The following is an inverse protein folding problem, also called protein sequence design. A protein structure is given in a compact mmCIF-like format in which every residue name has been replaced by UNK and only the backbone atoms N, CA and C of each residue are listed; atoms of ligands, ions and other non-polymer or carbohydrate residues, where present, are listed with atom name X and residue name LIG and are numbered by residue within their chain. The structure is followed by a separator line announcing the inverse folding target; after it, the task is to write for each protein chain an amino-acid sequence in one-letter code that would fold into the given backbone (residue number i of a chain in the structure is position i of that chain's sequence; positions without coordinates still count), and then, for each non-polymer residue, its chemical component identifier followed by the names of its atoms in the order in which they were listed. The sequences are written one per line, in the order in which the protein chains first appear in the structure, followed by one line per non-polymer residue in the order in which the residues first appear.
data_IF_120235183133
#
_entry.id   IF_120235183133
#
_cell.length_a   1.000
_cell.length_b   1.000
_cell.length_c   1.000
_cell.angle_alpha   90.00
_cell.angle_beta   90.00
_cell.angle_gamma   90.00
#
_symmetry.space_group_name_H-M   'P 1'
#
loop_
_entity.id
_entity.type
_entity.pdbx_description
1 polymer ?
#
# COMPACT_ATOMS: atom_id res chain seq x y z
N UNK A 1 -11.48 0.05 2.40
CA UNK A 1 -10.13 -0.49 2.42
C UNK A 1 -9.82 -0.97 1.41
N UNK A 2 -10.13 -2.07 0.76
CA UNK A 2 -9.82 -2.94 -0.43
C UNK A 2 -9.58 -2.08 -1.73
N UNK A 3 -10.00 -1.11 -1.98
CA UNK A 3 -9.67 -0.03 -2.87
C UNK A 3 -8.06 0.43 -2.49
N UNK A 4 -7.97 0.75 -1.62
CA UNK A 4 -6.81 0.88 -1.21
C UNK A 4 -5.23 -0.26 -1.75
N UNK A 5 -6.11 -1.33 -1.12
CA UNK A 5 -4.77 -2.34 -1.13
C UNK A 5 -4.78 -3.40 -2.66
N UNK A 6 -6.46 -3.05 -3.53
CA UNK A 6 -5.70 -3.26 -4.72
C UNK A 6 -5.06 -2.31 -5.39
N UNK A 7 -4.85 -0.89 -5.34
CA UNK A 7 -3.97 -0.40 -5.80
C UNK A 7 -2.61 -0.26 -5.71
N UNK A 8 -2.59 -0.69 -4.06
CA UNK A 8 -0.95 -0.92 -3.34
C UNK A 8 -0.66 -2.47 -4.14
N UNK A 9 -1.61 -3.43 -4.42
CA UNK A 9 -1.49 -4.57 -4.70
C UNK A 9 -1.10 -4.85 -6.34
N UNK A 10 -1.84 -4.62 -7.11
CA UNK A 10 -1.64 -4.01 -8.77
C UNK A 10 -0.57 -3.18 -9.25
N UNK A 11 -0.13 -2.26 -7.93
CA UNK A 11 1.24 -1.63 -8.46
C UNK A 11 2.48 -2.32 -8.48
N UNK A 12 2.96 -2.63 -7.15
CA UNK A 12 3.96 -3.86 -6.94
C UNK A 12 3.95 -5.66 -7.43
N UNK A 13 2.44 -5.32 -8.13
CA UNK A 13 2.09 -6.79 -8.99
C UNK A 13 3.42 -6.40 -10.16
N UNK A 14 2.71 -5.12 -10.75
CA UNK A 14 3.16 -4.73 -12.39
C UNK A 14 4.62 -4.30 -12.33
N UNK A 15 5.09 -3.51 -10.91
CA UNK A 15 6.31 -2.77 -10.74
C UNK A 15 6.87 -3.59 -9.73
N UNK A 16 7.65 -4.96 -9.54
CA UNK A 16 8.29 -5.69 -8.47
C UNK A 16 9.56 -4.59 -8.32
N UNK A 17 9.91 -3.83 -8.46
CA UNK A 17 10.56 -2.50 -8.08
C UNK A 17 9.98 -1.67 -6.77
N UNK A 18 9.18 -1.58 -7.41
CA UNK A 18 8.05 -1.04 -6.53
C UNK A 18 8.12 -2.03 -4.87
N UNK A 19 8.05 -3.39 -4.63
CA UNK A 19 7.80 -3.61 -4.08
C UNK A 19 8.78 -4.28 -3.37
N UNK A 20 10.22 -4.38 -3.81
CA UNK A 20 11.63 -4.52 -3.53
C UNK A 20 11.79 -3.41 -3.50
N UNK A 21 11.73 -2.20 -3.35
CA UNK A 21 12.70 -0.95 -3.66
C UNK A 21 11.80 -0.28 -2.52
N UNK A 22 12.63 0.90 -2.07
CA UNK A 22 12.31 1.84 -1.42
C UNK A 22 10.87 2.11 -0.37
N UNK A 23 9.92 1.92 -1.33
CA UNK A 23 8.74 1.75 -1.16
C UNK A 23 8.30 1.27 -0.19
N UNK A 24 8.09 -0.76 -0.90
CA UNK A 24 8.07 -2.19 -0.24
C UNK A 24 8.85 -1.78 0.92
N UNK A 25 10.00 -1.93 0.74
CA UNK A 25 10.87 -2.65 1.79
C UNK A 25 10.98 -1.70 3.35
N UNK A 26 11.34 -0.40 2.83
CA UNK A 26 11.24 0.91 3.47
C UNK A 26 10.22 0.81 4.94
N UNK A 27 8.98 0.61 3.99
CA UNK A 27 7.83 0.17 5.14
C UNK A 27 7.93 -0.87 5.80
N UNK A 28 8.15 -1.73 4.84
CA UNK A 28 8.08 -3.23 5.61
C UNK A 28 9.19 -3.22 7.10
N UNK A 29 10.12 -2.34 7.15
CA UNK A 29 11.22 -2.46 7.57
C UNK A 29 10.81 -1.28 8.97
N UNK A 30 10.16 -0.27 8.53
CA UNK A 30 9.25 0.21 10.06
C UNK A 30 8.50 -0.64 10.95
N UNK A 31 8.24 -1.67 10.71
CA UNK A 31 7.15 -2.38 11.07
C UNK A 31 5.68 -2.26 10.92
N UNK A 32 4.33 -2.36 12.38
CA UNK A 32 3.51 -2.42 11.83
C UNK A 32 3.22 -0.34 12.25
N UNK A 33 2.35 0.50 11.30
CA UNK A 33 2.13 1.63 11.61
C UNK A 33 1.80 2.01 12.86
N UNK A 34 1.84 2.83 14.11
CA UNK A 34 1.67 2.91 15.52
C UNK A 34 0.27 3.40 15.80
N UNK A 35 -0.31 3.90 14.71
CA UNK A 35 -2.04 4.15 14.26
C UNK A 35 -2.57 2.69 14.05
N UNK A 36 -2.19 1.92 14.21
CA UNK A 36 -3.49 0.41 14.42
C UNK A 36 -3.33 -0.59 15.30
N UNK A 37 -3.95 -1.51 15.93
CA UNK A 37 -4.07 -2.49 16.88
C UNK A 37 -3.43 -3.80 15.51
N UNK A 38 -2.67 -4.70 16.69
CA UNK A 38 -2.05 -6.08 15.83
C UNK A 38 -2.94 -7.21 16.79
N UNK A 39 -3.66 -8.14 15.88
CA UNK A 39 -4.13 -9.18 16.65
C UNK A 39 -3.84 -10.80 15.62
N UNK A 40 -3.04 -11.49 15.98
CA UNK A 40 -3.02 -13.44 15.20
C UNK A 40 -4.35 -13.66 14.96
N UNK A 41 -4.33 -13.83 14.13
CA UNK A 41 -5.82 -14.70 13.11
C UNK A 41 -5.64 -16.12 13.30
N UNK A 42 -3.98 -16.57 13.06
CA UNK A 42 -3.67 -17.78 12.79
C UNK A 42 -2.27 -17.23 12.29
N UNK A 43 -1.70 -18.65 12.54
CA UNK A 43 0.17 -18.68 11.96
C UNK A 43 0.08 -17.70 10.67
N UNK A 44 1.17 -16.82 10.92
CA UNK A 44 1.45 -16.03 9.10
C UNK A 44 0.58 -14.88 9.07
N UNK A 45 -0.72 -14.72 9.64
CA UNK A 45 -1.62 -14.08 9.41
C UNK A 45 -2.09 -13.59 10.68
N UNK A 46 -2.71 -12.34 10.43
CA UNK A 46 -2.98 -11.05 11.26
C UNK A 46 -4.28 -9.91 11.32
N UNK A 47 -4.54 -9.64 11.58
CA UNK A 47 -6.05 -8.76 11.64
C UNK A 47 -5.38 -7.47 12.30
N UNK A 48 -5.37 -5.99 11.19
CA UNK A 48 -4.72 -5.02 11.38
C UNK A 48 -6.37 -4.24 11.84
N UNK A 49 -6.40 -3.17 12.83
CA UNK A 49 -7.38 -2.52 12.76
C UNK A 49 -7.05 -0.89 13.41
N UNK A 50 -7.42 0.31 13.14
CA UNK A 50 -7.55 1.35 12.83
C UNK A 50 -8.58 1.77 13.05
N UNK A 51 -8.40 3.37 12.67
CA UNK A 51 -9.95 4.38 12.60
C UNK A 51 -10.58 4.31 10.79
N UNK A 52 -9.69 4.15 10.31
CA UNK A 52 -10.02 3.88 8.78
C UNK A 52 -11.05 2.46 8.50
N UNK A 53 -10.42 1.59 9.61
CA UNK A 53 -11.70 0.01 9.67
C UNK A 53 -10.93 -0.93 9.71
N UNK A 54 -10.64 -2.31 9.65
CA UNK A 54 -9.61 -3.17 9.68
C UNK A 54 -9.49 -3.81 8.08
N UNK A 55 -8.82 -4.87 8.93
CA UNK A 55 -8.13 -5.83 7.25
C UNK A 55 -7.35 -6.81 7.76
N UNK A 56 -7.34 -8.11 7.65
CA UNK A 56 -7.28 -9.52 7.83
C UNK A 56 -5.90 -9.97 6.40
N UNK A 57 -4.90 -9.85 6.64
CA UNK A 57 -3.84 -10.15 5.42
C UNK A 57 -2.78 -11.35 6.44
N UNK A 58 -1.59 -11.49 5.36
CA UNK A 58 -0.29 -12.15 5.82
C UNK A 58 0.46 -11.09 6.75
N UNK A 59 1.38 -11.33 7.60
CA UNK A 59 1.80 -10.57 8.37
C UNK A 59 2.91 -9.07 7.81
N UNK A 60 3.31 -10.10 6.44
CA UNK A 60 4.43 -8.91 5.67
C UNK A 60 3.56 -8.36 4.73
N UNK A 61 2.28 -8.45 4.80
CA UNK A 61 1.22 -7.26 3.54
C UNK A 61 0.75 -6.63 4.71
N UNK A 62 0.59 -7.15 6.19
CA UNK A 62 -0.12 -6.46 6.68
C UNK A 62 0.83 -4.97 7.63
N UNK A 63 2.37 -5.63 7.54
CA UNK A 63 3.03 -4.60 7.80
C UNK A 63 2.70 -3.36 7.18
N UNK A 64 3.46 -3.44 5.86
CA UNK A 64 3.42 -2.49 5.16
C UNK A 64 1.69 -1.64 4.58
N UNK A 65 0.82 -2.51 4.77
CA UNK A 65 -0.45 -1.89 4.19
C UNK A 65 -0.82 -1.15 5.74
N UNK A 66 -0.46 -1.32 6.69
CA UNK A 66 -0.83 -0.61 8.06
C UNK A 66 -0.37 0.87 8.15
N UNK A 67 0.23 1.28 7.23
CA UNK A 67 1.17 2.16 6.79
C UNK A 67 -0.03 2.83 5.89
N UNK A 68 -0.19 2.92 4.90
CA UNK A 68 -1.46 2.63 3.39
C UNK A 68 -2.75 2.83 4.33
N UNK A 69 -3.43 2.17 5.19
CA UNK A 69 -5.13 2.53 5.53
C UNK A 69 -5.11 4.36 6.24
N UNK A 70 -4.38 5.08 6.72
CA UNK A 70 -4.57 5.86 6.80
C UNK A 70 -4.21 7.52 5.84
N UNK A 71 -3.32 6.51 4.69
CA UNK A 71 -2.79 7.75 3.68
C UNK A 71 -4.10 7.97 2.78
N UNK A 72 -4.41 9.07 2.02
CA UNK A 72 -5.61 9.32 1.39
C UNK A 72 -4.99 8.77 0.15
N UNK A 73 -6.26 8.31 -0.92
CA UNK A 73 -6.31 7.75 -2.04
C UNK A 73 -5.18 7.73 -3.43
N UNK A 74 -5.51 9.64 -2.79
CA UNK A 74 -4.27 10.15 -4.18
C UNK A 74 -2.90 9.86 -3.94
N UNK A 75 -2.68 10.03 -2.50
CA UNK A 75 -1.48 10.13 -1.69
C UNK A 75 -1.00 8.85 -2.07
N UNK A 76 -1.63 7.76 -2.16
CA UNK A 76 -0.83 6.36 -2.65
C UNK A 76 -0.91 5.94 -3.96
N UNK A 77 -1.74 6.62 -5.15
CA UNK A 77 -1.52 7.01 -6.72
C UNK A 77 -0.10 7.66 -6.52
N UNK A 78 -0.30 9.04 -6.27
CA UNK A 78 0.96 9.36 -6.28
C UNK A 78 2.41 8.48 -6.01
N UNK A 79 2.80 7.91 -4.95
CA UNK A 79 3.53 7.47 -4.23
C UNK A 79 4.34 5.85 -4.86
N UNK A 80 2.66 5.43 -5.86
CA UNK A 80 3.33 3.80 -6.50
C UNK A 80 3.29 4.68 -8.16
N UNK A 81 2.80 5.97 -8.54
CA UNK A 81 3.23 6.44 -9.96
C UNK A 81 4.43 7.19 -9.76
N UNK A 82 5.56 6.96 -8.49
CA UNK A 82 6.70 7.59 -8.80
C UNK A 82 7.89 7.08 -9.64
N UNK A 83 8.53 7.90 -10.49
CA UNK A 83 9.01 7.59 -11.88
C UNK A 83 8.58 7.24 -12.59
N UNK A 84 7.28 7.29 -12.84
CA UNK A 84 6.76 7.25 -14.43
C UNK A 84 6.65 8.33 -15.20
N UNK A 85 7.36 8.95 -16.41
CA UNK A 85 7.07 10.05 -16.85
C UNK A 85 5.70 10.69 -17.18
N UNK A 86 5.01 11.52 -17.12
CA UNK A 86 3.78 12.41 -16.77
C UNK A 86 3.54 11.98 -18.29
N UNK A 87 1.99 11.18 -18.61
CA UNK A 87 2.17 11.06 -19.79
C UNK A 87 1.33 12.63 -19.87
N UNK A 88 2.12 13.35 -21.01
CA UNK A 88 1.47 15.01 -21.44
C UNK A 88 -0.45 14.25 -21.45
N UNK A 89 -1.18 15.27 -21.37
CA UNK A 89 -2.54 15.53 -22.12
C UNK A 89 -2.27 14.94 -23.34
N UNK A 90 -3.21 13.95 -23.89
CA UNK A 90 -3.63 14.08 -25.24
C UNK A 90 -3.87 15.23 -26.35
N UNK A 91 -3.29 15.83 -27.10
CA UNK A 91 -3.04 16.60 -28.28
C UNK A 91 -5.01 16.13 -28.67
N UNK A 92 -5.81 16.90 -28.35
CA UNK A 92 -6.98 16.68 -29.38
C UNK A 92 -6.70 17.48 -30.41
N UNK A 93 -7.03 16.46 -31.36
CA UNK A 93 -7.01 16.69 -33.06
C UNK A 93 -7.94 17.40 -33.28
N UNK A 94 -8.22 18.08 -34.02
CA UNK A 94 -8.63 19.50 -34.91
C UNK A 94 -9.91 19.05 -34.93
#
# INVERSE_FOLDING_TARGET
MAEKYLIWSWATLIRSSLASGPLGTDLYKKGYAPSVEVSEIREGFVEIRGSAGAAALSAPSATIFSHLMTTPVEEIERLVNIGKPSTEPRTQEQ
#
